data_IF_709698029776
#
_entry.id   IF_709698029776
#
_cell.length_a   1.000
_cell.length_b   1.000
_cell.length_c   1.000
_cell.angle_alpha   90.00
_cell.angle_beta   90.00
_cell.angle_gamma   90.00
#
_symmetry.space_group_name_H-M   'P 1'
#
loop_
_entity.id
_entity.type
_entity.pdbx_description
1 polymer ?
#
# COMPACT_ATOMS: atom_id res chain seq x y z
N UNK A 1 8.23 -4.39 -10.95
CA UNK A 1 8.47 -4.29 -9.67
C UNK A 1 8.27 -5.19 -8.70
N UNK A 2 7.20 -5.78 -8.88
CA UNK A 2 6.78 -7.17 -8.08
C UNK A 2 7.43 -7.90 -8.80
N UNK A 3 8.01 -9.08 -8.00
CA UNK A 3 9.17 -10.28 -8.53
C UNK A 3 7.82 -11.31 -8.86
N UNK A 4 7.87 -11.86 -10.03
CA UNK A 4 7.11 -12.87 -10.42
C UNK A 4 6.72 -14.06 -9.58
N UNK A 5 5.25 -14.38 -8.98
CA UNK A 5 5.13 -14.96 -7.90
C UNK A 5 5.09 -14.99 -6.74
N UNK A 6 5.54 -13.78 -6.36
CA UNK A 6 5.69 -13.39 -4.78
C UNK A 6 4.19 -13.01 -4.88
N UNK A 7 3.98 -13.21 -3.49
CA UNK A 7 2.62 -12.79 -2.54
C UNK A 7 2.42 -11.17 -2.17
N UNK A 8 1.38 -11.03 -2.84
CA UNK A 8 0.87 -9.81 -2.68
C UNK A 8 -0.23 -9.50 -0.97
N UNK A 9 0.16 -8.72 -0.61
CA UNK A 9 -0.92 -7.87 0.39
C UNK A 9 -1.31 -6.99 0.52
N UNK A 10 -3.13 -7.03 0.54
CA UNK A 10 -3.69 -5.70 0.06
C UNK A 10 -4.38 -5.39 1.51
N UNK A 11 -3.95 -4.26 2.24
CA UNK A 11 -4.28 -3.72 3.71
C UNK A 11 -5.70 -3.00 3.25
N UNK A 12 -6.75 -3.14 4.16
CA UNK A 12 -7.83 -2.60 4.24
C UNK A 12 -7.94 -2.61 2.74
N UNK A 13 -8.39 -3.94 2.24
CA UNK A 13 -8.63 -4.96 0.82
C UNK A 13 -10.63 -4.04 0.45
N UNK A 14 -11.46 -4.17 0.85
CA UNK A 14 -12.81 -3.49 1.10
C UNK A 14 -13.10 -5.00 0.23
N UNK A 15 -13.72 -4.72 -0.82
CA UNK A 15 -14.36 -5.26 -2.17
C UNK A 15 -13.36 -5.79 -2.76
N UNK A 16 -11.86 -5.88 -2.54
CA UNK A 16 -10.96 -6.23 -3.82
C UNK A 16 -10.37 -6.22 -5.00
N UNK A 17 -10.45 -4.92 -4.96
CA UNK A 17 -9.95 -4.22 -6.56
C UNK A 17 -8.79 -4.41 -6.83
N UNK A 18 -7.66 -4.23 -5.53
CA UNK A 18 -6.28 -4.83 -5.81
C UNK A 18 -6.07 -6.21 -5.73
N UNK A 19 -6.94 -6.97 -5.14
CA UNK A 19 -7.08 -8.62 -5.14
C UNK A 19 -7.17 -8.85 -6.48
N UNK A 20 -8.09 -8.51 -7.29
CA UNK A 20 -8.36 -8.82 -8.65
C UNK A 20 -7.32 -8.47 -9.52
N UNK A 21 -7.07 -7.07 -9.61
CA UNK A 21 -6.10 -6.24 -10.13
C UNK A 21 -4.59 -7.52 -10.32
N UNK A 22 -3.59 -7.54 -9.19
CA UNK A 22 -2.68 -8.45 -8.60
C UNK A 22 -2.86 -10.13 -8.97
N UNK A 23 -4.16 -10.57 -9.03
CA UNK A 23 -4.27 -12.28 -9.23
C UNK A 23 -4.22 -12.09 -10.57
N UNK A 24 -4.76 -11.14 -11.40
CA UNK A 24 -4.77 -11.32 -13.31
C UNK A 24 -3.52 -11.03 -13.66
N UNK A 25 -2.34 -10.57 -12.68
CA UNK A 25 -1.34 -10.23 -13.52
C UNK A 25 -0.33 -11.93 -12.57
N UNK A 26 -0.88 -12.17 -12.03
CA UNK A 26 -0.24 -14.19 -11.62
C UNK A 26 0.03 -13.58 -9.97
N UNK A 27 0.00 -12.56 -9.31
CA UNK A 27 0.28 -12.94 -8.08
C UNK A 27 -0.87 -13.73 -6.99
N UNK A 28 0.00 -15.03 -6.20
CA UNK A 28 -0.83 -14.99 -4.97
C UNK A 28 -1.58 -13.77 -4.00
N UNK A 29 -2.10 -13.65 -3.80
CA UNK A 29 -3.16 -12.76 -2.71
C UNK A 29 -3.33 -12.86 -1.58
N UNK A 30 -2.77 -12.07 -0.59
CA UNK A 30 -3.81 -11.83 0.36
C UNK A 30 -4.57 -10.35 0.89
N UNK A 31 -5.70 -10.98 1.36
CA UNK A 31 -6.43 -9.56 1.70
C UNK A 31 -6.85 -9.60 3.39
N UNK A 32 -6.82 -8.40 3.84
CA UNK A 32 -7.26 -8.02 5.66
C UNK A 32 -7.97 -6.74 5.40
N UNK A 33 -9.53 -6.90 5.70
CA UNK A 33 -10.52 -6.07 6.11
C UNK A 33 -11.13 -6.42 7.53
N UNK A 34 -12.14 -5.52 7.89
CA UNK A 34 -12.85 -5.79 9.34
C UNK A 34 -13.94 -5.63 8.37
N UNK A 35 -14.53 -5.89 7.37
CA UNK A 35 -15.92 -5.92 6.64
C UNK A 35 -16.06 -7.31 5.90
N UNK A 36 -16.77 -8.04 6.86
CA UNK A 36 -17.26 -9.45 6.60
C UNK A 36 -18.06 -9.49 4.84
N UNK A 37 -18.44 -8.33 4.95
CA UNK A 37 -19.83 -8.25 3.81
C UNK A 37 -18.68 -8.01 2.11
N UNK A 38 -17.24 -6.93 2.76
CA UNK A 38 -16.55 -6.51 1.55
C UNK A 38 -15.81 -8.35 1.55
N UNK A 39 -15.28 -8.75 2.47
CA UNK A 39 -14.13 -9.80 2.18
C UNK A 39 -15.26 -10.61 1.35
N UNK A 40 -16.75 -11.13 2.06
CA UNK A 40 -17.75 -11.91 0.99
C UNK A 40 -17.42 -11.64 -0.84
N UNK A 41 -17.38 -10.54 -1.40
CA UNK A 41 -17.19 -9.98 -2.15
C UNK A 41 -16.02 -10.29 -3.24
N UNK A 42 -14.78 -10.90 -2.50
CA UNK A 42 -13.44 -11.04 -2.65
C UNK A 42 -13.52 -13.08 -2.53
N UNK A 43 -14.52 -13.66 -2.51
CA UNK A 43 -14.12 -14.73 -2.59
C UNK A 43 -13.76 -15.56 -3.46
N UNK A 44 -12.88 -16.69 -3.36
CA UNK A 44 -11.92 -17.61 -4.29
C UNK A 44 -11.07 -16.58 -5.35
N UNK A 45 -10.28 -15.41 -4.59
CA UNK A 45 -9.53 -14.49 -5.49
C UNK A 45 -8.07 -14.82 -4.43
N UNK A 46 -8.24 -15.02 -3.51
CA UNK A 46 -6.95 -16.11 -2.72
C UNK A 46 -7.07 -16.31 -1.14
N UNK A 47 -6.17 -15.47 -0.41
CA UNK A 47 -6.61 -15.68 1.28
C UNK A 47 -6.96 -14.65 1.66
N UNK A 48 -7.98 -14.74 2.39
CA UNK A 48 -9.04 -13.14 2.86
C UNK A 48 -8.94 -13.56 4.36
N UNK A 49 -8.32 -12.47 4.95
CA UNK A 49 -8.57 -12.54 7.23
C UNK A 49 -9.97 -11.18 7.49
N UNK A 50 -10.52 -11.51 7.98
CA UNK A 50 -11.59 -10.83 8.58
C UNK A 50 -10.93 -10.67 10.11
N UNK A 51 -10.49 -8.93 10.20
CA UNK A 51 -9.66 -8.90 11.10
C UNK A 51 -9.83 -7.11 11.55
N UNK A 52 -10.27 -6.45 12.65
CA UNK A 52 -10.24 -5.31 12.81
C UNK A 52 -8.55 -4.74 13.16
N UNK A 53 -7.80 -4.80 12.55
CA UNK A 53 -6.61 -4.27 12.35
C UNK A 53 -5.63 -2.94 13.23
N UNK A 54 -7.11 -1.91 13.22
CA UNK A 54 -7.01 -0.71 14.75
C UNK A 54 -7.07 -0.98 15.71
N UNK A 55 -7.82 -2.41 16.65
CA UNK A 55 -8.04 -2.67 17.67
C UNK A 55 -7.66 -4.13 17.96
N UNK A 56 -7.14 -5.37 17.04
CA UNK A 56 -6.56 -5.83 17.13
C UNK A 56 -5.02 -6.28 16.79
N UNK A 57 -4.77 -7.52 17.17
CA UNK A 57 -3.38 -7.52 16.81
C UNK A 57 -2.96 -7.61 15.18
N UNK A 58 -1.75 -7.26 14.62
CA UNK A 58 -1.87 -7.54 13.07
C UNK A 58 -1.64 -8.72 12.93
N UNK A 59 -2.66 -9.53 11.90
CA UNK A 59 -2.67 -10.74 11.75
C UNK A 59 -1.37 -11.81 10.92
N UNK A 60 -0.49 -10.89 10.42
CA UNK A 60 0.58 -10.97 9.85
C UNK A 60 1.77 -10.90 10.59
N UNK A 61 1.61 -11.29 11.76
CA UNK A 61 3.42 -10.74 12.25
C UNK A 61 4.14 -12.06 12.13
N UNK A 62 5.18 -11.72 11.37
CA UNK A 62 6.32 -12.47 10.94
C UNK A 62 6.27 -12.81 9.86
N UNK A 63 5.33 -12.48 9.00
CA UNK A 63 5.17 -12.33 7.49
C UNK A 63 5.90 -11.59 7.05
N UNK A 64 5.96 -11.98 5.78
CA UNK A 64 6.53 -10.66 4.58
C UNK A 64 6.10 -10.87 3.37
N UNK A 65 6.14 -9.86 2.47
CA UNK A 65 5.20 -9.82 1.52
C UNK A 65 5.99 -9.01 0.49
N UNK A 66 6.07 -9.95 -1.25
CA UNK A 66 7.15 -9.10 -2.01
C UNK A 66 6.07 -8.25 -2.75
N UNK A 67 4.73 -7.86 -2.35
CA UNK A 67 3.90 -6.10 -2.22
C UNK A 67 3.69 -6.43 -1.31
N UNK A 68 3.27 -5.08 -0.52
CA UNK A 68 2.41 -4.47 0.42
C UNK A 68 1.71 -3.10 -0.76
N UNK A 69 0.03 -3.39 -0.46
CA UNK A 69 -0.81 -2.33 -1.56
C UNK A 69 -1.55 -1.61 0.08
N UNK A 70 -1.80 -0.52 -0.03
CA UNK A 70 -2.45 0.24 0.69
C UNK A 70 -2.92 1.59 0.01
N UNK A 71 -4.46 1.22 0.21
CA UNK A 71 -5.01 2.47 -0.40
C UNK A 71 -6.27 3.05 0.34
N UNK A 72 -6.44 4.14 0.39
CA UNK A 72 -7.83 5.04 1.14
C UNK A 72 -7.33 4.93 2.48
N UNK A 73 -6.45 4.33 3.22
CA UNK A 73 -6.60 3.55 4.38
C UNK A 73 -5.58 5.03 5.25
N UNK A 74 -5.92 4.69 6.43
CA UNK A 74 -4.71 5.52 6.95
C UNK A 74 -4.73 5.14 8.80
N UNK A 75 -3.75 4.28 9.14
CA UNK A 75 -4.06 4.46 10.81
C UNK A 75 -2.61 3.86 11.10
N UNK A 76 -1.97 5.24 11.48
CA UNK A 76 -0.64 5.98 11.98
C UNK A 76 0.19 4.58 12.66
N UNK A 77 -0.59 4.25 13.64
CA UNK A 77 0.39 3.32 14.76
C UNK A 77 0.76 1.79 13.80
N UNK A 78 0.09 1.43 12.58
CA UNK A 78 0.41 0.31 11.46
C UNK A 78 1.44 0.87 10.97
N UNK A 79 1.73 1.75 10.32
CA UNK A 79 2.68 2.37 9.49
C UNK A 79 4.40 1.83 9.74
N UNK A 80 4.49 1.78 10.38
CA UNK A 80 6.20 0.62 10.87
C UNK A 80 5.51 -0.92 10.58
N UNK A 81 4.72 -1.54 10.83
CA UNK A 81 4.43 -2.35 10.83
C UNK A 81 4.26 -3.03 9.49
N UNK A 82 3.22 -2.26 8.60
CA UNK A 82 3.09 -2.06 6.87
C UNK A 82 4.27 -2.29 6.43
N UNK A 83 4.95 -1.44 6.67
CA UNK A 83 7.05 -1.12 6.59
C UNK A 83 7.63 -2.69 6.13
N UNK A 84 7.93 -3.13 7.45
CA UNK A 84 8.21 -4.34 8.51
C UNK A 84 7.45 -5.71 7.32
N UNK A 85 6.32 -5.27 6.81
CA UNK A 85 5.83 -6.53 6.20
C UNK A 85 6.33 -6.30 5.00
N UNK A 86 7.40 -5.86 4.43
CA UNK A 86 7.69 -5.85 3.16
C UNK A 86 8.92 -6.57 3.22
N UNK A 87 8.96 -7.97 2.18
CA UNK A 87 10.27 -8.79 1.92
C UNK A 87 11.57 -8.36 1.25
N UNK A 88 12.35 -8.12 1.94
CA UNK A 88 13.72 -7.93 0.81
C UNK A 88 13.33 -8.30 -0.70
N UNK A 89 13.50 -7.27 -1.62
CA UNK A 89 13.40 -6.98 -2.79
C UNK A 89 11.97 -6.55 -2.92
N UNK A 90 11.20 -6.67 -2.51
CA UNK A 90 9.59 -6.47 -1.92
C UNK A 90 9.18 -4.71 -2.50
N UNK A 91 8.09 -4.45 -2.52
CA UNK A 91 7.56 -3.25 -2.86
C UNK A 91 6.18 -2.45 -2.19
N UNK A 92 6.53 -1.82 -1.32
CA UNK A 92 5.51 -0.78 -0.58
C UNK A 92 4.79 -0.19 -1.72
N UNK A 93 3.49 0.22 -2.39
CA UNK A 93 2.83 0.85 -2.92
C UNK A 93 1.62 1.50 -2.13
N UNK A 94 1.72 2.35 -1.53
CA UNK A 94 0.71 3.24 -0.65
C UNK A 94 0.20 4.65 -1.57
N UNK A 95 -1.25 4.45 -1.10
CA UNK A 95 -1.75 5.59 -1.53
C UNK A 95 -3.24 6.23 -0.37
N UNK A 96 -3.02 7.33 -0.19
CA UNK A 96 -4.06 7.91 0.44
C UNK A 96 -4.35 9.59 0.20
N UNK A 97 -5.54 9.45 0.97
CA UNK A 97 -5.80 10.97 1.47
C UNK A 97 -4.27 12.06 2.45
N UNK A 98 -4.55 13.28 1.70
CA UNK A 98 -3.03 14.49 2.66
C UNK A 98 -4.06 15.36 2.70
N UNK A 99 -2.97 16.21 3.76
CA UNK A 99 -3.29 17.63 4.42
C UNK A 99 -3.85 18.27 3.15
N UNK A 100 -5.48 19.44 2.69
CA UNK A 100 -5.89 20.19 1.93
C UNK A 100 -7.44 19.38 1.60
N UNK A 101 -7.67 17.54 1.76
CA UNK A 101 -8.58 17.34 1.12
C UNK A 101 -10.00 17.19 1.80
N UNK A 102 -9.38 18.05 3.32
CA UNK A 102 -10.91 18.70 3.91
C UNK A 102 -11.95 19.77 3.27
N UNK A 103 -10.87 20.44 2.29
CA UNK A 103 -11.71 21.53 1.33
C UNK A 103 -11.85 21.35 0.23
N UNK A 104 -12.40 20.31 -0.23
CA UNK A 104 -12.71 19.71 -1.05
C UNK A 104 -13.86 17.93 -1.26
N UNK A 105 -13.58 17.35 -0.24
CA UNK A 105 -14.44 16.46 0.25
C UNK A 105 -14.19 15.52 1.60
N UNK A 106 -14.19 14.27 1.42
CA UNK A 106 -14.20 12.94 2.58
C UNK A 106 -12.91 12.37 2.25
N UNK A 107 -12.44 11.79 3.16
CA UNK A 107 -12.03 12.16 4.55
C UNK A 107 -11.79 13.15 5.01
N UNK A 108 -12.40 14.32 5.45
CA UNK A 108 -11.93 15.60 6.19
C UNK A 108 -11.37 15.55 7.89
N UNK A 109 -11.49 14.78 8.25
CA UNK A 109 -11.44 14.75 9.45
C UNK A 109 -9.72 14.51 9.92
N UNK A 110 -8.33 15.34 10.60
CA UNK A 110 -7.15 15.45 10.29
C UNK A 110 -6.36 14.05 10.52
N UNK A 111 -7.07 12.96 10.85
CA UNK A 111 -6.77 12.14 11.64
C UNK A 111 -6.38 10.82 10.50
N UNK A 112 -7.41 10.91 9.46
CA UNK A 112 -7.30 10.57 7.98
C UNK A 112 -6.20 11.28 7.15
N UNK A 113 -5.83 12.27 7.69
CA UNK A 113 -5.13 12.92 5.99
C UNK A 113 -3.70 12.73 6.73
N UNK A 114 -2.76 12.43 6.22
CA UNK A 114 -1.27 12.61 5.75
C UNK A 114 -0.82 13.88 5.72
N UNK A 115 0.13 14.40 6.68
CA UNK A 115 0.50 15.62 6.29
C UNK A 115 1.85 15.48 5.53
N UNK A 116 1.94 17.04 5.00
CA UNK A 116 3.24 16.73 3.61
C UNK A 116 4.30 16.03 3.96
N UNK A 117 4.47 15.00 3.14
CA UNK A 117 5.94 14.52 2.78
C UNK A 117 5.65 13.17 4.06
N UNK A 118 4.56 13.04 4.74
CA UNK A 118 4.33 12.05 6.07
C UNK A 118 5.02 10.69 5.54
N UNK A 119 4.26 10.11 3.98
CA UNK A 119 4.72 9.04 3.85
C UNK A 119 6.21 8.74 3.23
N UNK A 120 6.63 9.48 2.97
CA UNK A 120 7.93 9.37 3.15
C UNK A 120 8.91 9.54 4.14
N UNK A 121 8.76 10.05 5.24
CA UNK A 121 8.84 9.74 6.27
C UNK A 121 8.72 7.85 7.02
N UNK A 122 7.27 8.03 6.65
CA UNK A 122 7.23 6.68 7.00
C UNK A 122 8.01 5.65 6.61
N UNK A 123 8.54 5.73 5.12
CA UNK A 123 9.48 4.78 4.12
C UNK A 123 10.76 4.42 4.85
N UNK A 124 11.04 5.27 5.68
CA UNK A 124 12.69 5.57 5.92
C UNK A 124 12.87 4.11 6.36
N UNK A 125 14.24 3.46 5.44
CA UNK A 125 14.74 2.54 5.98
C UNK A 125 13.98 1.53 3.98
N UNK A 126 13.25 2.24 3.74
CA UNK A 126 13.18 1.63 1.73
C UNK A 126 13.70 2.58 1.07
N UNK A 127 13.82 2.45 -0.04
CA UNK A 127 14.01 3.28 -1.27
C UNK A 127 12.79 3.74 -1.69
N UNK A 128 12.85 4.91 -1.71
CA UNK A 128 11.71 5.56 -2.60
C UNK A 128 12.20 5.77 -3.95
N UNK A 129 11.47 4.72 -4.94
CA UNK A 129 11.12 4.65 -6.12
C UNK A 129 10.73 5.84 -6.97
N UNK A 130 9.02 6.46 -6.34
CA UNK A 130 8.04 6.99 -6.84
C UNK A 130 7.48 7.91 -5.94
N UNK A 131 7.43 9.06 -5.79
CA UNK A 131 6.31 10.37 -4.86
C UNK A 131 5.89 10.80 -4.96
N UNK A 132 4.85 11.22 -5.35
CA UNK A 132 3.66 11.99 -5.14
C UNK A 132 3.01 13.25 -4.23
N UNK A 133 2.61 14.59 -3.80
CA UNK A 133 2.24 15.32 -2.60
C UNK A 133 1.52 15.94 -3.42
N UNK A 134 0.46 16.16 -3.78
CA UNK A 134 -0.08 16.96 -4.38
C UNK A 134 -1.91 16.66 -4.54
N UNK A 135 -2.74 17.62 -5.30
CA UNK A 135 -3.93 17.81 -5.95
C UNK A 135 -3.98 16.84 -7.14
N UNK A 136 -5.13 15.93 -7.09
CA UNK A 136 -5.67 15.43 -8.48
C UNK A 136 -7.01 15.47 -8.65
N UNK A 137 -7.45 16.43 -9.88
CA UNK A 137 -8.63 16.13 -10.67
C UNK A 137 -9.46 15.34 -11.00
N UNK A 138 -10.56 15.27 -11.21
CA UNK A 138 -11.26 13.81 -11.73
C UNK A 138 -11.32 12.48 -10.91
N UNK A 139 -11.32 12.33 -9.60
CA UNK A 139 -12.22 13.18 -8.41
C UNK A 139 -11.10 14.09 -8.23
N UNK A 140 -11.85 15.31 -7.42
CA UNK A 140 -10.65 16.36 -6.44
C UNK A 140 -10.58 15.88 -5.53
N UNK A 141 -9.28 15.79 -4.84
CA UNK A 141 -8.65 14.91 -3.72
C UNK A 141 -7.40 15.49 -3.51
N UNK A 142 -6.73 15.70 -2.83
CA UNK A 142 -5.42 15.56 -2.12
C UNK A 142 -5.28 14.53 -1.71
N UNK A 143 -3.96 13.73 -2.37
CA UNK A 143 -3.29 13.03 -2.03
C UNK A 143 -1.46 12.68 -1.48
N UNK A 144 -0.91 11.41 -0.93
CA UNK A 144 0.54 11.28 -1.33
C UNK A 144 0.24 9.80 -1.93
N UNK A 145 1.22 9.27 -2.49
CA UNK A 145 1.31 8.62 -2.91
C UNK A 145 3.36 7.71 -2.86
N UNK A 146 2.95 7.21 -2.90
CA UNK A 146 4.77 6.33 -2.52
C UNK A 146 4.50 5.19 -3.44
N UNK A 147 5.69 4.53 -4.02
CA UNK A 147 6.25 3.24 -4.21
C UNK A 147 7.77 3.37 -3.75
N UNK A 148 8.04 2.60 -3.01
CA UNK A 148 9.09 2.44 -1.87
C UNK A 148 9.73 1.03 -2.17
N UNK A 149 10.84 0.27 -2.17
CA UNK A 149 11.47 -0.73 -2.68
C UNK A 149 12.26 -1.14 -1.24
N UNK A 150 12.13 -2.47 -0.78
CA UNK A 150 13.52 -3.00 -0.03
C UNK A 150 14.27 -3.26 -0.25
N UNK A 151 15.58 -2.48 -0.29
CA UNK A 151 15.96 -3.63 -1.56
C UNK A 151 17.18 -4.58 -0.87
N UNK A 152 17.27 -5.43 -1.57
CA UNK A 152 18.15 -6.39 -1.32
C UNK A 152 19.55 -6.10 -0.77
N UNK A 153 20.36 -7.00 0.30
CA UNK A 153 21.61 -6.58 -0.02
C UNK A 153 22.61 -6.39 -0.76
N UNK A 154 23.39 -5.61 -1.47
CA UNK A 154 23.79 -5.91 -2.53
C UNK A 154 24.94 -6.83 -2.82
N UNK A 155 24.79 -7.55 -3.61
CA UNK A 155 26.28 -8.22 -4.34
C UNK A 155 26.80 -7.77 -5.48
N UNK A 156 26.46 -6.70 -6.01
CA UNK A 156 26.77 -6.15 -7.20
C UNK A 156 26.32 -4.68 -7.96
N UNK A 157 26.84 -3.34 -7.69
CA UNK A 157 26.31 -2.33 -8.33
C UNK A 157 24.75 -2.19 -7.78
N UNK A 158 23.98 -0.52 -8.09
CA UNK A 158 23.36 0.17 -7.63
C UNK A 158 21.47 -0.79 -8.17
N UNK A 159 20.71 -1.32 -7.60
CA UNK A 159 19.51 -1.58 -7.68
C UNK A 159 18.79 -0.70 -8.88
N UNK A 160 18.58 -1.06 -9.94
CA UNK A 160 17.91 -0.41 -11.02
C UNK A 160 16.22 -0.53 -11.24
N UNK A 161 15.58 0.37 -10.96
CA UNK A 161 14.08 0.56 -10.56
C UNK A 161 13.93 1.27 -12.14
N UNK A 162 13.00 0.44 -13.15
CA UNK A 162 12.22 1.11 -14.59
C UNK A 162 11.22 2.46 -13.98
N UNK A 163 11.82 3.43 -14.41
CA UNK A 163 10.24 4.43 -14.23
C UNK A 163 9.61 4.65 -16.04
N UNK A 164 8.86 4.85 -15.58
CA UNK A 164 7.95 4.72 -16.79
C UNK A 164 8.47 6.14 -17.76
N UNK A 165 8.53 5.85 -19.10
CA UNK A 165 9.06 7.09 -19.99
C UNK A 165 7.82 8.16 -20.20
N UNK A 166 8.10 9.17 -19.86
CA UNK A 166 6.67 10.09 -20.47
C UNK A 166 6.84 10.00 -21.97
N UNK A 167 5.61 9.95 -22.43
CA UNK A 167 5.57 10.27 -23.79
C UNK A 167 5.72 11.79 -24.26
N UNK A 168 7.23 12.18 -24.44
CA UNK A 168 7.52 13.49 -25.05
C UNK A 168 6.21 14.33 -26.13
#
# INVERSE_FOLDING_TARGET
MIAPGSTALDVACGAGRHLRWLRGLGHPVVGVDRSAEALAACEGLGELVLADIEKGPWPFAGRQFGAVVVTNYLWRPLLATMVESVAPGGVLIYETFAHGNDTVGRPARPEFLLQPGELLTACTGLRTVAYEDGFQQNPDRFVQRITAVRELPQSGGPSRHLLPMWAS
#
